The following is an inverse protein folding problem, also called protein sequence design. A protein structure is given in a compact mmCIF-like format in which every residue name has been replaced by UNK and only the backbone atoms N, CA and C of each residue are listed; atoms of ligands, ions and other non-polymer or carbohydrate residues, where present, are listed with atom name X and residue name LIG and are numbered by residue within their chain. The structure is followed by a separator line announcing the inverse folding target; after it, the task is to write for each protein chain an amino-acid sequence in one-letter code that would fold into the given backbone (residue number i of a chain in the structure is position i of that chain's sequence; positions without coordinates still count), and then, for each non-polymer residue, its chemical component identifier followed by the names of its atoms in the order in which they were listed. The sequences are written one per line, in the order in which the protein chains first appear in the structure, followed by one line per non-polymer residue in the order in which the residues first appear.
data_IF_133105421407
#
_entry.id   IF_133105421407
#
_cell.length_a   1.000
_cell.length_b   1.000
_cell.length_c   1.000
_cell.angle_alpha   90.00
_cell.angle_beta   90.00
_cell.angle_gamma   90.00
#
_symmetry.space_group_name_H-M   'P 1'
#
loop_
_entity.id
_entity.type
_entity.pdbx_description
1 polymer ?
#
# COMPACT_ATOMS: atom_id res chain seq x y z
N UNK A 1 -6.25 8.22 -23.74
CA UNK A 1 -6.47 7.14 -25.57
C UNK A 1 -6.33 5.71 -25.06
N UNK A 2 -5.06 5.33 -24.29
CA UNK A 2 -4.97 3.73 -23.98
C UNK A 2 -5.31 2.92 -23.44
N UNK A 3 -6.19 3.60 -22.27
CA UNK A 3 -6.81 2.96 -21.53
C UNK A 3 -8.35 2.61 -21.99
N UNK A 4 -8.62 3.69 -22.83
CA UNK A 4 -10.23 3.48 -23.22
C UNK A 4 -10.04 2.91 -24.33
N UNK A 5 -8.78 2.66 -25.32
CA UNK A 5 -8.93 1.08 -26.07
C UNK A 5 -8.93 0.26 -25.45
N UNK A 6 -7.85 0.42 -24.55
CA UNK A 6 -7.95 -1.65 -23.60
C UNK A 6 -9.51 -1.38 -22.97
N UNK A 7 -9.99 -0.56 -22.44
CA UNK A 7 -11.80 -0.60 -22.13
C UNK A 7 -12.56 -1.38 -22.51
N UNK A 8 -12.59 -1.05 -24.36
CA UNK A 8 -13.49 -1.27 -25.33
C UNK A 8 -12.86 -3.27 -25.82
N UNK A 9 -11.94 -3.38 -25.62
CA UNK A 9 -11.25 -4.95 -26.12
C UNK A 9 -11.27 -5.81 -25.24
N UNK A 10 -11.15 -5.57 -23.54
CA UNK A 10 -11.28 -6.49 -22.52
C UNK A 10 -12.16 -5.81 -21.27
N UNK A 11 -13.20 -6.76 -20.94
CA UNK A 11 -14.20 -6.60 -20.16
C UNK A 11 -13.86 -6.09 -18.97
N UNK A 12 -12.70 -6.65 -18.80
CA UNK A 12 -12.31 -6.72 -17.02
C UNK A 12 -11.71 -4.83 -16.65
N UNK A 13 -11.54 -4.48 -17.42
CA UNK A 13 -10.78 -3.01 -17.67
C UNK A 13 -11.63 -2.01 -17.52
N UNK A 14 -11.87 -1.58 -16.34
CA UNK A 14 -12.63 -0.29 -16.54
C UNK A 14 -11.54 1.02 -16.26
N UNK A 15 -11.98 2.23 -16.25
CA UNK A 15 -10.85 3.13 -15.58
C UNK A 15 -12.06 4.61 -15.17
N UNK A 16 -11.05 4.93 -14.77
CA UNK A 16 -11.88 6.29 -13.99
C UNK A 16 -10.64 7.44 -13.96
N UNK A 17 -11.13 8.87 -14.10
CA UNK A 17 -10.62 9.58 -14.47
C UNK A 17 -10.58 10.44 -12.98
N UNK A 18 -9.51 10.90 -12.67
CA UNK A 18 -9.35 11.90 -11.22
C UNK A 18 -9.28 12.78 -11.75
N UNK A 19 -9.89 13.49 -10.75
CA UNK A 19 -10.29 15.34 -10.84
C UNK A 19 -9.17 15.92 -10.34
N UNK A 20 -8.90 17.06 -10.47
CA UNK A 20 -8.34 18.04 -9.74
C UNK A 20 -8.86 18.06 -8.07
N UNK A 21 -7.43 17.87 -7.33
CA UNK A 21 -6.04 17.86 -7.72
C UNK A 21 -5.77 16.73 -7.58
N UNK A 22 -4.57 16.78 -8.39
CA UNK A 22 -3.83 15.34 -8.96
C UNK A 22 -2.86 14.79 -7.64
N UNK A 23 -2.64 13.28 -7.72
CA UNK A 23 -2.00 12.66 -6.64
C UNK A 23 -1.88 11.06 -6.72
N UNK A 24 -1.25 10.55 -6.45
CA UNK A 24 -1.32 9.33 -6.06
C UNK A 24 -2.21 8.78 -4.92
N UNK A 25 -2.54 9.19 -3.99
CA UNK A 25 -3.31 9.15 -2.61
C UNK A 25 -4.56 9.41 -3.23
N UNK A 26 -4.55 10.65 -4.11
CA UNK A 26 -6.24 11.05 -4.68
C UNK A 26 -6.74 9.66 -5.91
N UNK A 27 -5.18 9.40 -6.53
CA UNK A 27 -5.87 8.64 -7.18
C UNK A 27 -6.25 7.22 -7.15
N UNK A 28 -5.94 6.38 -6.08
CA UNK A 28 -6.07 5.24 -4.94
C UNK A 28 -7.63 5.46 -4.47
N UNK A 29 -7.50 6.67 -3.93
CA UNK A 29 -9.04 7.08 -3.30
C UNK A 29 -10.05 6.84 -3.78
N UNK A 30 -9.75 7.58 -5.55
CA UNK A 30 -11.36 7.29 -6.42
C UNK A 30 -11.14 6.30 -7.09
N UNK A 31 -10.12 5.13 -7.19
CA UNK A 31 -9.99 3.88 -7.34
C UNK A 31 -10.54 3.05 -6.30
N UNK A 32 -10.72 3.39 -4.96
CA UNK A 32 -11.45 2.77 -3.83
C UNK A 32 -13.05 3.26 -3.83
N UNK A 33 -13.39 4.35 -4.07
CA UNK A 33 -14.62 4.96 -4.57
C UNK A 33 -15.84 3.79 -5.64
N UNK A 34 -14.67 3.39 -6.64
CA UNK A 34 -15.26 2.70 -7.74
C UNK A 34 -14.97 1.46 -8.13
N UNK A 35 -14.52 0.41 -7.26
CA UNK A 35 -14.52 -0.69 -7.26
C UNK A 35 -15.90 -1.33 -6.81
N UNK A 36 -15.93 -2.59 -7.24
CA UNK A 36 -17.02 -3.80 -7.01
C UNK A 36 -16.82 -4.83 -6.41
N UNK A 37 -15.18 -5.14 -6.75
CA UNK A 37 -14.44 -6.80 -5.81
C UNK A 37 -15.00 -6.94 -4.15
N UNK A 38 -14.79 -7.84 -3.83
CA UNK A 38 -14.76 -7.91 -2.11
C UNK A 38 -13.35 -8.04 -1.84
N UNK A 39 -12.57 -7.69 -2.70
CA UNK A 39 -10.85 -7.51 -2.31
C UNK A 39 -10.47 -6.26 -3.44
N UNK A 40 -9.76 -5.98 -2.85
CA UNK A 40 -8.95 -4.44 -3.40
C UNK A 40 -7.34 -4.65 -3.35
N UNK A 41 -6.43 -4.57 -4.36
CA UNK A 41 -4.95 -4.54 -4.29
C UNK A 41 -4.38 -3.14 -5.32
N UNK A 42 -3.78 -3.08 -4.66
CA UNK A 42 -2.61 -1.26 -5.09
C UNK A 42 -1.83 -1.97 -5.84
N UNK A 43 -1.55 -1.77 -7.12
CA UNK A 43 -0.50 -1.92 -8.20
C UNK A 43 0.14 -1.05 -8.91
N UNK A 44 1.03 -0.78 -9.11
CA UNK A 44 2.18 0.76 -9.32
C UNK A 44 1.85 -0.36 -10.68
N UNK A 45 1.78 0.96 -11.87
CA UNK A 45 1.56 0.62 -13.27
C UNK A 45 2.55 0.50 -13.91
N UNK A 46 3.66 0.28 -13.20
CA UNK A 46 5.05 0.59 -13.80
C UNK A 46 5.91 -0.18 -13.72
N UNK A 47 5.06 -1.64 -13.91
CA UNK A 47 5.51 -3.08 -13.98
C UNK A 47 6.46 -3.23 -12.87
N UNK A 48 7.26 -2.48 -11.57
CA UNK A 48 7.82 -3.04 -10.89
C UNK A 48 7.53 -3.68 -9.77
N UNK A 49 6.10 -4.14 -9.34
CA UNK A 49 5.81 -5.37 -8.83
C UNK A 49 5.19 -6.29 -10.08
N UNK A 50 5.51 -7.65 -9.52
CA UNK A 50 5.29 -8.88 -10.62
C UNK A 50 3.98 -9.26 -10.02
N UNK A 51 2.89 -9.12 -11.39
CA UNK A 51 1.08 -9.63 -11.19
C UNK A 51 1.41 -10.88 -10.96
N UNK A 52 2.30 -11.92 -10.94
CA UNK A 52 2.19 -13.47 -10.06
C UNK A 52 1.99 -13.50 -9.02
N UNK A 53 2.54 -12.02 -8.40
CA UNK A 53 2.71 -11.99 -6.90
C UNK A 53 1.19 -11.67 -5.97
N UNK A 54 0.48 -11.06 -6.81
CA UNK A 54 -0.72 -11.02 -6.87
C UNK A 54 -2.05 -12.26 -6.88
N UNK A 55 -1.50 -13.42 -7.31
CA UNK A 55 -2.09 -14.70 -6.71
C UNK A 55 -1.35 -15.40 -5.79
N UNK A 56 -0.28 -14.79 -5.84
CA UNK A 56 -0.13 -15.64 -4.34
C UNK A 56 -0.47 -14.67 -2.89
N UNK A 57 -0.96 -13.54 -3.11
CA UNK A 57 -1.57 -12.66 -2.36
C UNK A 57 -2.72 -12.92 -1.63
N UNK A 58 -3.78 -13.84 -3.11
CA UNK A 58 -4.85 -13.95 -3.23
C UNK A 58 -5.02 -15.14 -2.41
N UNK A 59 -4.16 -16.14 -2.71
CA UNK A 59 -4.07 -17.22 -2.04
C UNK A 59 -3.65 -17.14 -0.22
N UNK A 60 -2.87 -16.46 0.33
CA UNK A 60 -2.49 -16.16 1.55
C UNK A 60 -3.97 -15.62 2.28
N UNK A 61 -4.91 -14.64 1.54
CA UNK A 61 -5.79 -14.26 2.17
C UNK A 61 -6.77 -15.52 2.09
N UNK A 62 -7.08 -15.74 1.45
CA UNK A 62 -8.16 -16.80 1.18
C UNK A 62 -8.04 -18.12 2.47
N UNK A 63 -6.72 -18.51 2.26
CA UNK A 63 -6.03 -20.01 2.85
C UNK A 63 -6.37 -19.56 4.41
N UNK A 64 -5.42 -18.37 5.01
CA UNK A 64 -5.26 -17.69 5.92
C UNK A 64 -6.56 -16.72 6.73
N UNK A 65 -7.54 -16.93 5.98
CA UNK A 65 -8.59 -15.68 6.07
C UNK A 65 -8.29 -14.65 6.68
N UNK A 66 -7.24 -13.44 6.13
CA UNK A 66 -6.71 -12.60 6.85
C UNK A 66 -7.71 -11.46 6.17
N UNK A 67 -7.64 -10.12 6.75
CA UNK A 67 -8.60 -9.07 6.45
C UNK A 67 -7.47 -8.23 5.11
N UNK A 68 -5.93 -8.66 5.34
CA UNK A 68 -5.24 -7.84 4.37
C UNK A 68 -3.92 -8.60 4.30
N UNK A 69 -3.09 -8.55 3.14
CA UNK A 69 -2.10 -8.85 2.71
C UNK A 69 -0.76 -7.89 2.75
N UNK A 70 0.28 -8.00 3.01
CA UNK A 70 1.16 -6.82 2.68
C UNK A 70 2.45 -7.68 1.99
N UNK A 71 3.04 -7.03 1.15
CA UNK A 71 3.87 -7.48 0.44
C UNK A 71 5.51 -6.64 0.99
N UNK A 72 6.30 -7.49 1.54
CA UNK A 72 7.77 -7.42 1.66
C UNK A 72 8.96 -7.97 0.79
N UNK A 73 9.63 -6.87 -0.03
CA UNK A 73 11.18 -7.19 -0.56
C UNK A 73 12.22 -7.44 0.48
N UNK A 74 12.13 -7.86 1.57
CA UNK A 74 13.15 -7.44 2.94
C UNK A 74 12.80 -8.64 3.63
N UNK A 75 11.55 -9.70 3.32
CA UNK A 75 11.88 -11.54 4.17
C UNK A 75 12.35 -12.08 3.39
N UNK A 76 12.52 -13.51 3.60
CA UNK A 76 13.19 -14.68 2.86
C UNK A 76 12.04 -14.60 1.86
N UNK A 77 12.28 -15.15 0.26
CA UNK A 77 11.95 -15.27 -0.54
C UNK A 77 11.55 -14.20 -1.75
N UNK A 78 11.94 -12.64 -0.63
CA UNK A 78 11.73 -11.00 -1.30
C UNK A 78 12.75 -11.03 -1.75
N UNK A 79 12.69 -9.83 -2.66
CA UNK A 79 14.08 -9.23 -3.71
C UNK A 79 13.75 -8.03 -4.49
N UNK A 80 15.00 -7.13 -4.29
CA UNK A 80 14.76 -6.02 -5.06
C UNK A 80 15.94 -6.01 -6.10
N UNK A 81 15.74 -5.44 -7.41
CA UNK A 81 16.79 -5.53 -8.23
C UNK A 81 16.86 -4.14 -8.35
N UNK A 82 18.08 -3.82 -8.94
CA UNK A 82 18.60 -2.22 -9.51
C UNK A 82 17.73 -0.73 -8.85
N UNK A 83 17.90 -1.47 -7.36
CA UNK A 83 17.19 -0.24 -5.65
C UNK A 83 18.16 0.39 -6.12
N UNK A 84 17.80 2.15 -5.92
CA UNK A 84 19.09 3.07 -5.68
C UNK A 84 19.21 3.17 -4.37
N UNK A 85 20.25 2.77 -3.57
CA UNK A 85 21.28 2.85 -2.98
C UNK A 85 20.61 3.69 -1.84
N UNK A 86 21.04 5.15 -1.98
CA UNK A 86 20.10 5.78 -1.11
C UNK A 86 18.62 5.85 -0.22
N UNK A 87 17.74 5.66 -1.83
CA UNK A 87 15.95 4.94 -1.79
C UNK A 87 16.40 3.58 -0.66
N UNK A 88 17.56 3.09 -0.89
CA UNK A 88 16.99 1.82 0.09
C UNK A 88 17.25 2.26 1.13
N UNK A 89 18.64 2.90 1.83
CA UNK A 89 19.13 2.97 3.03
C UNK A 89 17.56 4.15 3.80
N UNK A 90 17.31 5.13 3.04
CA UNK A 90 15.81 5.86 3.76
C UNK A 90 14.73 4.88 4.08
N UNK A 91 14.21 4.15 2.95
CA UNK A 91 13.39 2.85 3.45
C UNK A 91 13.59 2.23 4.72
N UNK A 92 14.93 1.50 4.41
CA UNK A 92 15.03 0.64 5.61
C UNK A 92 15.11 1.54 7.26
N UNK A 93 15.65 2.72 7.04
CA UNK A 93 15.57 3.51 8.46
C UNK A 93 13.99 3.74 8.51
N UNK A 94 13.14 4.55 7.74
CA UNK A 94 11.95 4.68 8.13
C UNK A 94 11.02 3.64 8.71
N UNK A 95 10.91 2.17 7.50
CA UNK A 95 10.56 0.78 8.12
C UNK A 95 11.33 1.24 9.39
N UNK A 96 12.59 0.70 9.83
CA UNK A 96 12.93 0.55 11.08
C UNK A 96 12.47 1.21 12.11
N UNK A 97 12.24 2.40 11.74
CA UNK A 97 11.46 3.54 13.16
C UNK A 97 10.33 2.65 13.28
N UNK A 98 9.27 2.55 12.03
CA UNK A 98 8.06 2.08 12.43
C UNK A 98 7.93 0.80 13.44
N UNK A 99 8.51 -0.66 12.65
CA UNK A 99 8.58 -1.50 13.41
C UNK A 99 8.99 -1.32 14.95
N UNK A 100 9.53 -0.38 15.24
CA UNK A 100 9.56 -0.24 16.92
C UNK A 100 8.63 0.68 17.17
N UNK A 101 8.27 1.59 16.89
CA UNK A 101 6.95 2.52 17.21
C UNK A 101 5.73 1.94 17.55
N UNK A 102 5.63 0.94 16.55
CA UNK A 102 4.40 -0.04 16.52
C UNK A 102 4.27 -1.43 17.24
N UNK A 103 5.64 -1.77 17.83
CA UNK A 103 5.93 -2.95 18.02
C UNK A 103 5.76 -4.41 17.14
N UNK A 104 5.53 -4.27 16.09
CA UNK A 104 5.38 -5.14 14.73
C UNK A 104 6.47 -5.63 14.16
N UNK A 105 6.45 -6.68 13.45
CA UNK A 105 7.53 -7.76 12.95
C UNK A 105 7.59 -6.57 10.75
N UNK A 106 6.51 -6.60 10.70
CA UNK A 106 6.45 -6.09 9.14
C UNK A 106 7.38 -5.07 8.90
N UNK A 107 7.97 -5.12 7.83
CA UNK A 107 9.23 -4.42 7.86
C UNK A 107 9.53 -3.89 6.63
N UNK A 108 8.14 -3.75 5.82
CA UNK A 108 8.14 -3.10 4.69
C UNK A 108 7.04 -2.06 4.60
N UNK A 109 6.81 -1.32 5.89
CA UNK A 109 5.02 -0.76 5.75
C UNK A 109 5.05 0.26 4.68
N UNK A 110 6.43 0.72 3.72
CA UNK A 110 6.33 1.92 2.53
C UNK A 110 6.14 1.34 1.39
N UNK A 111 5.95 0.02 1.27
CA UNK A 111 5.72 -0.81 -0.17
C UNK A 111 4.44 -0.70 -0.29
N UNK A 112 3.78 0.14 -1.43
CA UNK A 112 2.81 -0.10 -2.35
C UNK A 112 1.84 -1.56 -2.46
N UNK A 113 2.69 -2.41 -2.63
CA UNK A 113 1.69 -3.66 -2.98
C UNK A 113 1.22 -4.20 -2.06
N UNK A 114 -0.42 -4.19 -2.05
CA UNK A 114 -0.75 -4.85 -1.03
C UNK A 114 -2.23 -4.58 -1.52
N UNK A 115 -2.59 -5.97 -0.59
CA UNK A 115 -3.92 -6.43 -0.88
C UNK A 115 -5.39 -6.40 0.29
N UNK A 116 -6.24 -5.96 0.49
CA UNK A 116 -7.37 -5.46 1.30
C UNK A 116 -8.60 -5.97 1.19
N UNK A 117 -9.57 -6.84 1.81
CA UNK A 117 -10.81 -6.86 1.67
C UNK A 117 -11.80 -5.60 1.86
N UNK A 118 -12.67 -5.71 1.08
CA UNK A 118 -13.47 -4.32 1.57
C UNK A 118 -14.20 -3.92 2.34
N UNK A 119 -14.29 -4.66 3.22
CA UNK A 119 -15.19 -4.69 4.76
C UNK A 119 -13.66 -3.90 5.35
N UNK A 120 -12.44 -4.34 5.65
CA UNK A 120 -11.32 -3.85 6.43
C UNK A 120 -11.67 -2.20 5.61
N UNK A 121 -11.33 -2.12 4.30
CA UNK A 121 -11.39 -0.72 3.50
C UNK A 121 -12.32 -0.09 4.35
N UNK A 122 -13.64 -0.28 4.08
CA UNK A 122 -14.33 0.22 4.76
C UNK A 122 -13.98 0.80 6.08
N UNK A 123 -13.85 -0.20 7.15
CA UNK A 123 -13.81 0.33 8.63
C UNK A 123 -11.97 0.94 9.09
N UNK A 124 -11.19 0.97 7.83
CA UNK A 124 -10.57 1.88 7.63
C UNK A 124 -10.62 3.31 7.57
N UNK A 125 -12.03 3.90 6.96
CA UNK A 125 -12.09 5.18 6.56
C UNK A 125 -12.48 5.72 7.97
N UNK A 126 -11.82 7.05 8.10
CA UNK A 126 -11.30 7.98 6.87
C UNK A 126 -10.04 8.48 6.03
N UNK A 127 -9.93 7.66 4.94
CA UNK A 127 -8.47 8.31 4.53
C UNK A 127 -8.15 9.46 4.51
N UNK A 128 -7.07 9.79 4.84
CA UNK A 128 -6.32 10.93 5.54
C UNK A 128 -5.03 11.77 4.37
N UNK A 129 -4.76 10.44 4.04
CA UNK A 129 -3.50 11.03 3.16
C UNK A 129 -4.04 10.93 1.42
N UNK A 130 -3.02 12.26 1.01
CA UNK A 130 -3.62 12.08 -0.44
C UNK A 130 -2.29 12.10 -1.03
N UNK A 131 -1.19 11.55 -0.79
CA UNK A 131 -0.02 11.43 -1.51
C UNK A 131 0.07 10.17 -1.25
N UNK A 132 1.63 9.56 -1.60
CA UNK A 132 2.15 8.29 -1.18
C UNK A 132 2.30 7.81 0.15
N UNK A 133 2.12 8.69 1.17
CA UNK A 133 1.94 8.47 2.33
C UNK A 133 0.63 7.75 3.00
N UNK A 134 -0.22 7.48 1.55
CA UNK A 134 -1.42 6.43 1.69
C UNK A 134 -0.88 4.73 1.90
N UNK A 135 0.36 5.01 1.13
CA UNK A 135 1.02 3.44 1.29
C UNK A 135 1.33 3.00 2.89
N UNK A 136 1.55 4.15 3.68
CA UNK A 136 1.82 3.63 4.99
C UNK A 136 0.14 4.16 6.34
N UNK A 137 -0.33 5.12 6.09
CA UNK A 137 -1.31 5.09 6.66
C UNK A 137 -2.59 3.59 6.18
N UNK A 138 -2.63 3.27 5.35
CA UNK A 138 -3.41 1.90 5.19
C UNK A 138 -2.93 0.73 6.30
N UNK A 139 -1.80 0.67 5.94
CA UNK A 139 -1.18 -0.80 7.04
C UNK A 139 -1.02 -0.40 8.25
N UNK A 140 -1.21 0.80 8.43
CA UNK A 140 -0.88 1.32 9.74
C UNK A 140 -2.33 1.51 10.63
N UNK A 141 -3.21 1.66 9.92
CA UNK A 141 -4.54 1.67 10.55
C UNK A 141 -5.24 0.13 10.52
N UNK A 142 -5.01 -0.47 9.82
CA UNK A 142 -5.08 -1.96 9.89
C UNK A 142 -4.18 -2.42 10.92
N UNK A 143 -3.24 -2.03 11.56
CA UNK A 143 -2.17 -2.85 12.58
C UNK A 143 -3.29 -2.21 13.80
N UNK A 144 -3.15 -1.16 13.88
CA UNK A 144 -3.82 -0.43 15.22
C UNK A 144 -5.17 -0.62 15.10
N UNK A 145 -5.91 -0.79 14.48
CA UNK A 145 -6.97 -1.41 14.46
C UNK A 145 -7.50 -2.71 15.03
N UNK A 146 -6.69 -3.30 14.87
CA UNK A 146 -6.55 -4.85 15.41
C UNK A 146 -7.08 -6.39 14.18
N UNK A 147 -6.74 -5.54 13.22
CA UNK A 147 -7.30 -6.22 11.86
C UNK A 147 -6.20 -7.41 11.63
N UNK A 148 -6.39 -8.42 11.15
CA UNK A 148 -5.45 -9.85 11.02
C UNK A 148 -5.02 -9.32 9.76
N UNK A 149 -3.27 -9.67 10.01
CA UNK A 149 -2.61 -9.60 8.43
C UNK A 149 -1.85 -10.65 8.18
N UNK A 150 -1.26 -10.80 7.05
CA UNK A 150 -0.24 -11.78 6.82
C UNK A 150 0.74 -10.67 5.79
N UNK A 151 2.03 -10.85 6.06
CA UNK A 151 3.04 -10.51 4.81
C UNK A 151 3.74 -11.64 3.94
N UNK A 152 3.69 -10.96 2.46
CA UNK A 152 3.85 -12.39 1.41
C UNK A 152 4.98 -11.86 1.06
N UNK A 153 6.09 -12.77 0.69
CA UNK A 153 7.46 -12.03 -0.08
C UNK A 153 6.82 -11.34 -1.69
N UNK A 154 7.68 -10.29 -2.09
CA UNK A 154 7.12 -9.86 -3.37
C UNK A 154 8.40 -9.39 -4.22
N UNK A 155 8.70 -9.86 -5.43
CA UNK A 155 9.71 -9.11 -6.06
C UNK A 155 9.47 -7.53 -7.05
N UNK A 156 10.43 -6.94 -6.39
CA UNK A 156 10.45 -5.59 -7.21
C UNK A 156 11.79 -5.15 -7.90
N UNK A 157 11.06 -4.77 -9.14
CA UNK A 157 12.67 -4.41 -10.34
C UNK A 157 12.22 -2.72 -10.54
N UNK A 158 13.22 -2.36 -10.12
CA UNK A 158 13.32 -0.79 -11.02
C UNK A 158 12.57 -0.21 -12.40
N UNK A 159 12.15 0.51 -12.29
CA UNK A 159 11.18 0.86 -13.98
C UNK A 159 12.41 0.76 -14.31
N UNK A 160 12.10 0.38 -15.66
CA UNK A 160 12.96 0.55 -16.89
C UNK A 160 13.20 2.29 -17.26
N UNK A 161 12.26 2.72 -17.50
CA UNK A 161 11.55 4.52 -18.08
C UNK A 161 11.01 5.03 -16.63
N UNK A 162 11.26 6.58 -17.00
CA UNK A 162 10.27 7.16 -16.37
C UNK A 162 11.23 7.71 -15.08
N UNK A 163 10.80 8.95 -14.58
CA UNK A 163 11.46 9.74 -13.29
C UNK A 163 10.35 9.24 -11.81
N UNK A 164 11.24 9.17 -10.57
CA UNK A 164 10.47 9.07 -9.58
C UNK A 164 9.69 10.53 -8.81
N UNK A 165 8.49 10.31 -9.15
CA UNK A 165 7.71 11.58 -8.77
C UNK A 165 7.74 12.02 -7.02
N UNK A 166 8.68 10.65 -6.37
CA UNK A 166 8.58 10.80 -4.73
C UNK A 166 9.62 12.12 -4.93
N UNK A 167 8.75 13.16 -3.99
CA UNK A 167 10.04 14.37 -3.66
C UNK A 167 10.25 13.86 -1.77
N UNK A 168 11.68 13.38 -2.15
CA UNK A 168 11.77 12.96 -0.59
C UNK A 168 11.80 14.41 0.71
N UNK A 169 12.02 15.76 0.73
CA UNK A 169 11.31 16.30 1.66
C UNK A 169 10.20 16.38 1.88
N UNK A 170 9.41 16.98 0.60
CA UNK A 170 7.91 16.88 1.63
C UNK A 170 7.16 15.67 2.11
N UNK A 171 7.82 14.44 1.23
CA UNK A 171 7.14 13.12 2.13
C UNK A 171 7.60 13.01 3.20
N UNK A 172 8.64 13.00 3.45
CA UNK A 172 9.48 12.94 5.20
C UNK A 172 8.12 13.80 5.94
N UNK A 173 7.39 14.73 6.37
CA UNK A 173 6.85 15.42 6.93
C UNK A 173 5.79 14.89 6.65
N UNK A 174 5.37 14.40 5.75
CA UNK A 174 3.85 13.75 5.47
C UNK A 174 3.66 12.59 6.16
N UNK A 175 4.72 11.37 5.89
CA UNK A 175 5.13 10.42 6.48
C UNK A 175 5.11 10.36 7.80
N UNK A 176 5.73 11.54 8.79
CA UNK A 176 5.79 11.55 10.30
C UNK A 176 4.59 11.72 10.85
N UNK A 177 3.66 12.85 9.99
CA UNK A 177 2.29 13.35 10.52
C UNK A 177 1.49 12.02 10.64
N UNK A 178 1.81 11.08 9.65
CA UNK A 178 0.49 9.99 8.98
C UNK A 178 1.02 8.93 10.53
N UNK A 179 2.07 8.47 10.62
CA UNK A 179 2.78 7.93 11.59
C UNK A 179 2.32 7.86 12.79
N UNK A 180 2.83 9.74 13.14
CA UNK A 180 2.02 10.59 14.41
C UNK A 180 0.60 10.25 14.49
N UNK A 181 -0.15 10.35 14.07
CA UNK A 181 -1.85 10.09 13.65
C UNK A 181 -1.86 9.10 14.17
N UNK A 182 -1.30 7.68 13.66
CA UNK A 182 -1.33 6.59 13.96
C UNK A 182 -1.48 6.00 15.22
N UNK A 183 -0.38 6.25 15.92
CA UNK A 183 0.11 6.02 17.21
C UNK A 183 -0.51 6.68 18.04
N UNK A 184 -0.83 8.04 17.76
CA UNK A 184 -2.08 8.66 18.70
C UNK A 184 -3.38 7.93 18.46
N UNK A 185 -4.30 7.56 17.52
CA UNK A 185 -5.13 6.97 17.43
C UNK A 185 -5.29 5.72 17.99
N UNK A 186 -4.07 4.74 18.22
CA UNK A 186 -3.39 3.50 18.89
C UNK A 186 -4.16 3.69 20.53
N UNK A 187 -3.29 4.77 21.10
CA UNK A 187 -3.16 5.43 22.30
C UNK A 187 -4.61 5.99 22.86
N UNK A 188 -4.84 7.12 22.13
CA UNK A 188 -6.34 7.62 22.39
C UNK A 188 -7.21 7.34 22.71
N UNK A 189 -7.79 6.19 21.57
CA UNK A 189 -8.75 5.92 20.71
C UNK A 189 -8.67 4.55 20.68
N UNK A 190 -8.14 3.41 21.47
CA UNK A 190 -8.52 1.88 21.78
C UNK A 190 -9.53 1.83 21.16
N UNK A 191 -9.57 1.36 19.73
CA UNK A 191 -11.00 0.29 19.39
C UNK A 191 -11.12 -0.39 19.90
N UNK A 192 -12.41 -0.86 20.28
CA UNK A 192 -12.09 -2.11 20.58
C UNK A 192 -12.30 -3.31 19.36
N UNK A 193 -11.29 -3.99 19.22
CA UNK A 193 -11.36 -5.09 18.75
C UNK A 193 -12.43 -6.32 18.38
N UNK A 194 -12.83 -5.67 16.91
CA UNK A 194 -14.19 -6.55 16.73
C UNK A 194 -13.26 -8.15 16.88
#
# INVERSE_FOLDING_TARGET
KILNRLSKKVREIRYVNNELPNGFGFAIRKGLENYSGDVAAIVMADLSDRPIDLVKYYRAMAEGNYDAVFGSRFIKGGKTVDYPKFKLVLNRFTNGIIRILFGVRYNDVTNAFKMYRRETLEGLKPYLSHHFNLTVELPLKVIVRGYSYTVVPNHWINRAAGESKLKIKEMGSRYFFIILYCLLSDVLCPTIRP
#
